data_IF_936232253766
#
_entry.id   IF_936232253766
#
_cell.length_a   1.000
_cell.length_b   1.000
_cell.length_c   1.000
_cell.angle_alpha   90.00
_cell.angle_beta   90.00
_cell.angle_gamma   90.00
#
_symmetry.space_group_name_H-M   'P 1'
#
loop_
_entity.id
_entity.type
_entity.pdbx_description
1 polymer ?
#
# COMPACT_ATOMS: atom_id res chain seq x y z
N UNK A 1 -5.01 -23.28 -29.49
CA UNK A 1 -4.48 -23.34 -28.11
C UNK A 1 -4.85 -22.38 -27.05
N UNK A 2 -6.11 -23.06 -26.43
CA UNK A 2 -7.30 -22.64 -26.10
C UNK A 2 -7.06 -21.19 -24.93
N UNK A 3 -8.01 -20.22 -25.46
CA UNK A 3 -8.32 -19.14 -24.16
C UNK A 3 -8.28 -19.07 -22.74
N UNK A 4 -8.77 -20.61 -22.65
CA UNK A 4 -8.66 -20.98 -20.82
C UNK A 4 -7.30 -21.73 -20.46
N UNK A 5 -6.24 -22.26 -21.70
CA UNK A 5 -4.78 -21.99 -20.86
C UNK A 5 -4.30 -20.56 -20.77
N UNK A 6 -4.01 -20.01 -21.62
CA UNK A 6 -3.81 -18.04 -21.17
C UNK A 6 -4.70 -17.69 -20.35
N UNK A 7 -5.84 -17.74 -19.66
CA UNK A 7 -6.24 -16.99 -19.04
C UNK A 7 -5.64 -17.68 -17.46
N UNK A 8 -5.47 -19.52 -17.44
CA UNK A 8 -4.80 -19.88 -16.30
C UNK A 8 -3.69 -19.76 -16.14
N UNK A 9 -2.70 -19.43 -17.44
CA UNK A 9 -1.86 -18.95 -17.50
C UNK A 9 -1.25 -17.35 -16.69
N UNK A 10 -2.47 -16.69 -16.79
CA UNK A 10 -2.33 -15.19 -16.47
C UNK A 10 -2.78 -14.96 -15.20
N UNK A 11 -3.53 -16.21 -14.51
CA UNK A 11 -4.03 -16.00 -12.88
C UNK A 11 -2.41 -16.95 -12.07
N UNK A 12 -1.72 -17.35 -12.81
CA UNK A 12 -1.03 -17.74 -12.07
C UNK A 12 0.40 -16.74 -11.95
N UNK A 13 0.31 -15.86 -12.74
CA UNK A 13 1.35 -14.72 -12.46
C UNK A 13 1.02 -13.78 -11.91
N UNK A 14 -0.49 -13.83 -11.32
CA UNK A 14 -1.61 -12.50 -10.71
C UNK A 14 -1.09 -13.16 -9.37
N UNK A 15 -1.62 -14.63 -9.28
CA UNK A 15 -1.75 -15.23 -7.74
C UNK A 15 0.17 -14.97 -7.27
N UNK A 16 1.39 -15.06 -7.98
CA UNK A 16 2.70 -15.35 -7.95
C UNK A 16 2.65 -13.98 -7.54
N UNK A 17 2.32 -12.86 -7.88
CA UNK A 17 2.62 -11.31 -7.53
C UNK A 17 2.22 -11.02 -6.21
N UNK A 18 0.96 -11.61 -6.11
CA UNK A 18 -0.02 -10.96 -5.15
C UNK A 18 1.03 -11.99 -3.91
N UNK A 19 1.54 -13.08 -4.13
CA UNK A 19 2.41 -13.72 -2.67
C UNK A 19 3.81 -12.86 -2.60
N UNK A 20 4.45 -11.88 -3.21
CA UNK A 20 5.37 -11.09 -3.08
C UNK A 20 4.95 -10.05 -2.64
N UNK A 21 3.85 -9.90 -2.85
CA UNK A 21 3.12 -8.03 -2.79
C UNK A 21 3.70 -7.51 -1.40
N UNK A 22 4.09 -8.00 -0.45
CA UNK A 22 4.96 -7.54 1.04
C UNK A 22 6.71 -7.61 0.81
N UNK A 23 7.03 -8.01 0.05
CA UNK A 23 8.34 -8.07 -0.52
C UNK A 23 8.95 -7.30 -2.28
N UNK A 24 9.27 -6.44 -1.16
CA UNK A 24 9.95 -5.69 -2.60
C UNK A 24 10.47 -6.31 -3.55
N UNK A 25 11.83 -6.62 -3.01
CA UNK A 25 12.80 -6.98 -3.89
C UNK A 25 12.26 -8.41 -4.76
N UNK A 26 11.53 -9.36 -4.07
CA UNK A 26 10.93 -10.59 -4.48
C UNK A 26 10.06 -10.15 -6.10
N UNK A 27 9.72 -9.40 -5.52
CA UNK A 27 8.03 -8.79 -6.58
C UNK A 27 9.06 -7.85 -7.58
N UNK A 28 9.76 -7.00 -7.57
CA UNK A 28 10.15 -6.19 -8.75
C UNK A 28 11.12 -7.47 -9.62
N UNK A 29 11.97 -8.09 -8.89
CA UNK A 29 12.77 -9.48 -9.51
C UNK A 29 11.65 -10.81 -10.17
N UNK A 30 10.44 -10.88 -9.62
CA UNK A 30 9.42 -11.82 -10.46
C UNK A 30 8.80 -11.20 -11.93
N UNK A 31 8.30 -9.56 -11.74
CA UNK A 31 7.89 -8.98 -12.57
C UNK A 31 9.32 -8.66 -13.43
N UNK A 32 10.15 -8.16 -13.37
CA UNK A 32 11.23 -8.48 -14.23
C UNK A 32 11.48 -9.46 -14.97
N UNK A 33 11.31 -10.70 -14.27
CA UNK A 33 11.65 -12.00 -14.91
C UNK A 33 11.00 -12.70 -15.49
N UNK A 34 9.24 -11.87 -15.56
CA UNK A 34 8.14 -12.57 -15.99
C UNK A 34 7.31 -11.21 -17.25
N UNK A 35 8.25 -10.13 -17.46
CA UNK A 35 7.29 -8.80 -17.73
C UNK A 35 7.02 -9.24 -19.22
N UNK A 36 7.78 -9.82 -20.31
CA UNK A 36 7.17 -10.27 -21.46
C UNK A 36 5.80 -10.95 -21.61
N UNK A 37 5.65 -12.07 -20.78
CA UNK A 37 4.21 -12.69 -20.11
C UNK A 37 3.49 -11.85 -19.56
N UNK A 38 4.02 -10.95 -18.82
CA UNK A 38 2.85 -9.81 -18.04
C UNK A 38 2.52 -8.95 -18.95
N UNK A 39 3.12 -8.24 -19.93
CA UNK A 39 2.93 -7.66 -20.42
C UNK A 39 1.86 -8.00 -22.18
N UNK A 40 1.62 -9.60 -21.84
CA UNK A 40 0.95 -9.86 -23.20
C UNK A 40 -0.59 -10.84 -22.20
N UNK A 41 -0.77 -10.09 -21.03
CA UNK A 41 -1.70 -11.39 -20.31
C UNK A 41 -2.95 -10.04 -20.95
N UNK A 42 -4.28 -10.70 -20.77
CA UNK A 42 -5.40 -10.39 -21.45
C UNK A 42 -6.06 -9.12 -20.97
N UNK A 43 -6.62 -9.11 -21.61
CA UNK A 43 -7.27 -7.18 -20.45
C UNK A 43 -7.95 -7.29 -19.73
N UNK A 44 -8.99 -8.59 -19.79
CA UNK A 44 -9.63 -8.88 -18.26
C UNK A 44 -8.52 -9.23 -17.32
N UNK A 45 -7.67 -10.28 -17.17
CA UNK A 45 -6.73 -10.69 -16.12
C UNK A 45 -5.83 -9.61 -15.74
N UNK A 46 -5.30 -8.38 -16.94
CA UNK A 46 -4.78 -7.47 -16.15
C UNK A 46 -5.53 -6.41 -15.57
N UNK A 47 -6.59 -6.11 -15.63
CA UNK A 47 -7.65 -5.77 -14.67
C UNK A 47 -8.10 -6.38 -13.69
N UNK A 48 -8.05 -7.45 -13.58
CA UNK A 48 -8.17 -8.09 -12.05
C UNK A 48 -6.44 -8.09 -11.58
N UNK A 49 -5.46 -8.28 -12.11
CA UNK A 49 -4.26 -8.12 -11.74
C UNK A 49 -3.95 -6.56 -10.85
N UNK A 50 -4.57 -5.90 -11.56
CA UNK A 50 -4.58 -4.45 -11.25
C UNK A 50 -5.63 -4.03 -9.51
N UNK A 51 -6.91 -4.30 -9.77
CA UNK A 51 -8.05 -4.14 -9.12
C UNK A 51 -7.48 -5.53 -7.44
N UNK A 52 -7.03 -6.70 -8.01
CA UNK A 52 -6.59 -7.26 -6.93
C UNK A 52 -5.54 -6.68 -5.43
N UNK A 53 -4.27 -6.37 -6.76
CA UNK A 53 -2.89 -5.17 -6.39
C UNK A 53 -4.07 -4.23 -6.00
N UNK A 54 -4.79 -3.42 -6.35
CA UNK A 54 -5.05 -1.94 -6.40
C UNK A 54 -6.34 -2.38 -5.53
N UNK A 55 -6.65 -3.17 -4.30
CA UNK A 55 -7.98 -2.79 -3.83
C UNK A 55 -7.72 -2.06 -2.99
N UNK A 56 -6.99 -1.00 -2.44
CA UNK A 56 -6.72 0.16 -1.86
C UNK A 56 -7.15 1.77 -2.72
N UNK A 57 -7.20 1.67 -4.02
CA UNK A 57 -7.40 3.35 -4.70
C UNK A 57 -7.67 3.63 -5.74
N UNK A 58 -8.98 4.66 -5.96
CA UNK A 58 -9.26 4.87 -7.19
C UNK A 58 -9.23 6.00 -7.96
N UNK A 59 -7.56 6.59 -8.16
CA UNK A 59 -7.43 7.48 -9.27
C UNK A 59 -6.17 7.13 -10.15
N UNK A 60 -6.41 5.79 -10.98
CA UNK A 60 -5.83 5.49 -11.88
C UNK A 60 -6.37 5.41 -13.42
N UNK A 61 -7.66 6.12 -13.06
CA UNK A 61 -8.42 6.14 -14.38
C UNK A 61 -8.70 7.63 -14.62
N UNK A 62 -8.04 8.63 -14.96
CA UNK A 62 -8.51 9.41 -15.74
C UNK A 62 -7.49 10.14 -16.58
N UNK A 63 -6.98 8.87 -17.77
CA UNK A 63 -7.94 9.81 -19.12
C UNK A 63 -7.93 8.65 -20.09
N UNK A 64 -9.17 8.91 -21.04
CA UNK A 64 -9.04 8.08 -22.51
C UNK A 64 -8.22 7.80 -22.71
N UNK A 65 -7.84 6.56 -23.79
CA UNK A 65 -7.02 5.71 -24.95
C UNK A 65 -6.00 5.90 -24.39
N UNK A 66 -5.78 4.41 -24.54
CA UNK A 66 -4.86 3.37 -25.32
C UNK A 66 -3.72 3.66 -25.58
N UNK A 67 -2.42 4.37 -24.62
CA UNK A 67 -1.32 3.98 -24.57
C UNK A 67 -0.51 3.62 -22.94
N UNK A 68 -0.35 2.52 -22.70
CA UNK A 68 -0.63 2.08 -21.26
C UNK A 68 1.04 1.77 -21.32
N UNK A 69 2.21 3.04 -21.46
CA UNK A 69 3.55 1.95 -20.80
C UNK A 69 2.89 1.86 -19.49
N UNK A 70 3.13 0.75 -18.53
CA UNK A 70 3.68 0.27 -17.55
C UNK A 70 4.93 0.82 -16.97
N UNK A 71 5.31 1.92 -17.15
CA UNK A 71 6.82 2.20 -16.60
C UNK A 71 6.90 2.29 -15.42
N UNK A 72 8.00 2.24 -15.12
CA UNK A 72 8.61 2.16 -13.21
C UNK A 72 7.70 3.10 -12.69
N UNK A 73 7.46 4.38 -12.79
CA UNK A 73 6.75 5.02 -12.19
C UNK A 73 5.81 4.75 -11.59
N UNK A 74 4.69 3.52 -11.97
CA UNK A 74 3.85 3.13 -11.42
C UNK A 74 4.02 2.04 -10.32
N UNK A 75 5.06 1.43 -10.71
CA UNK A 75 5.60 0.45 -9.49
C UNK A 75 6.28 1.06 -8.57
N UNK A 76 6.31 2.17 -8.77
CA UNK A 76 7.30 2.58 -7.99
C UNK A 76 6.19 3.52 -6.87
N UNK A 77 5.10 4.06 -7.58
CA UNK A 77 3.59 4.94 -6.87
C UNK A 77 3.23 4.08 -6.17
N UNK A 78 3.18 2.81 -6.44
CA UNK A 78 2.06 2.02 -5.62
C UNK A 78 3.49 1.46 -4.34
N UNK A 79 4.69 1.49 -4.45
CA UNK A 79 5.37 1.04 -3.72
C UNK A 79 5.51 2.32 -2.70
N UNK A 80 6.09 3.19 -3.02
CA UNK A 80 6.73 4.35 -1.88
C UNK A 80 4.85 5.12 -1.31
N UNK A 81 3.52 4.39 -2.24
CA UNK A 81 2.44 4.22 -1.15
C UNK A 81 2.32 3.38 -0.28
N UNK A 82 2.75 2.33 0.01
CA UNK A 82 3.40 1.11 0.29
C UNK A 82 3.92 1.37 1.61
N UNK A 83 4.81 1.89 1.26
CA UNK A 83 6.20 2.11 2.51
C UNK A 83 5.51 3.34 3.18
N UNK A 84 5.38 4.24 2.33
CA UNK A 84 4.74 5.05 3.37
C UNK A 84 3.49 4.79 4.50
N UNK A 85 2.84 4.23 3.79
CA UNK A 85 1.50 3.87 4.44
C UNK A 85 2.03 2.87 5.95
N UNK A 86 2.66 1.87 5.66
CA UNK A 86 3.64 1.14 6.33
C UNK A 86 3.95 2.23 7.60
N UNK A 87 5.24 2.93 7.16
CA UNK A 87 5.71 3.37 8.41
C UNK A 87 4.49 4.19 8.93
N UNK A 88 3.74 4.85 8.64
CA UNK A 88 2.71 5.94 9.32
C UNK A 88 1.75 4.71 10.19
N UNK A 89 1.52 3.41 9.88
CA UNK A 89 0.98 2.57 10.66
C UNK A 89 1.29 2.18 12.24
N UNK A 90 3.04 2.22 11.44
CA UNK A 90 3.56 1.83 12.30
C UNK A 90 4.31 2.54 13.34
N UNK A 91 3.78 4.10 13.09
CA UNK A 91 3.81 5.31 13.80
C UNK A 91 2.53 5.23 15.00
N UNK A 92 1.45 5.11 14.27
CA UNK A 92 0.22 5.25 14.99
C UNK A 92 0.59 3.98 15.98
N UNK A 93 1.07 2.78 15.75
CA UNK A 93 1.04 1.76 16.75
C UNK A 93 2.07 2.04 17.27
N UNK A 94 3.49 2.38 17.59
CA UNK A 94 4.04 3.05 18.45
C UNK A 94 3.61 4.13 19.40
N UNK A 95 3.10 5.31 18.93
CA UNK A 95 2.42 6.30 19.77
C UNK A 95 1.26 6.01 20.87
N UNK A 96 0.33 4.85 20.08
CA UNK A 96 -0.51 4.11 20.99
C UNK A 96 -0.22 3.55 21.92
N UNK A 97 0.77 2.70 21.62
CA UNK A 97 1.66 1.87 22.97
C UNK A 97 2.36 2.54 24.03
N UNK A 98 2.88 4.09 23.51
CA UNK A 98 3.44 4.55 24.60
C UNK A 98 2.68 5.27 25.27
N UNK A 99 1.23 5.85 24.50
CA UNK A 99 -0.25 6.27 25.18
C UNK A 99 -1.00 5.28 26.27
N UNK A 100 -0.89 4.10 25.64
CA UNK A 100 -1.18 3.15 26.98
C UNK A 100 0.13 2.89 28.23
N UNK A 101 1.14 3.14 27.74
CA UNK A 101 2.30 3.44 28.72
C UNK A 101 2.13 4.42 29.88
N UNK A 102 1.15 5.59 30.01
CA UNK A 102 0.72 6.54 30.38
C UNK A 102 2.00 7.91 29.58
N UNK A 103 2.96 7.75 28.71
CA UNK A 103 3.60 8.42 28.35
C UNK A 103 3.09 9.55 27.78
N UNK A 104 3.46 11.34 27.66
CA UNK A 104 2.83 11.92 27.62
C UNK A 104 3.49 12.30 26.00
N UNK A 105 3.05 13.47 25.00
CA UNK A 105 3.25 13.47 24.14
C UNK A 105 5.01 14.01 23.94
N UNK A 106 5.39 14.93 24.90
CA UNK A 106 6.89 15.90 24.82
C UNK A 106 7.83 14.36 24.88
N UNK A 107 7.71 13.18 25.94
CA UNK A 107 8.31 12.34 26.19
C UNK A 107 8.29 11.34 24.70
N UNK A 108 6.98 11.05 24.35
CA UNK A 108 6.69 10.46 22.64
C UNK A 108 7.69 11.10 21.68
N UNK A 109 7.36 12.11 21.03
CA UNK A 109 8.06 12.95 20.28
C UNK A 109 9.59 12.64 20.43
N UNK A 110 10.08 12.71 21.32
CA UNK A 110 11.74 12.88 22.39
C UNK A 110 12.28 11.35 22.05
N UNK A 111 11.50 9.99 22.24
CA UNK A 111 11.22 8.76 22.38
C UNK A 111 11.67 7.99 20.96
N UNK A 112 10.69 8.89 20.03
CA UNK A 112 10.65 8.36 18.46
C UNK A 112 11.44 9.38 17.70
N UNK A 113 11.82 10.46 18.25
CA UNK A 113 13.39 11.13 17.34
C UNK A 113 12.53 12.59 16.22
N UNK A 114 10.91 12.25 16.26
CA UNK A 114 9.83 13.05 15.93
C UNK A 114 9.79 14.16 16.63
N UNK A 115 9.20 15.25 15.48
CA UNK A 115 8.84 16.32 15.61
C UNK A 115 7.25 16.60 16.35
N UNK A 116 7.41 17.54 17.45
CA UNK A 116 5.74 17.51 18.23
C UNK A 116 4.58 17.78 17.51
N UNK A 117 4.79 18.71 16.65
CA UNK A 117 3.92 19.06 15.41
C UNK A 117 3.44 17.74 14.69
N UNK A 118 4.15 16.96 14.14
CA UNK A 118 4.25 15.93 13.16
C UNK A 118 3.16 14.99 13.81
N UNK A 119 3.37 14.14 15.32
CA UNK A 119 2.80 13.55 15.33
C UNK A 119 1.90 13.61 16.56
N UNK A 120 1.56 14.79 17.10
CA UNK A 120 0.28 16.02 17.45
C UNK A 120 -1.29 15.17 16.71
N UNK A 121 -1.28 15.28 15.63
CA UNK A 121 -2.39 14.91 15.14
C UNK A 121 -2.57 12.97 15.20
N UNK A 122 -1.69 12.74 15.28
CA UNK A 122 -2.02 11.24 15.60
C UNK A 122 -2.29 10.46 16.85
N UNK A 123 -2.08 11.57 17.92
CA UNK A 123 -2.11 11.51 19.31
C UNK A 123 -3.31 11.98 19.68
N UNK A 124 -3.60 12.78 19.25
CA UNK A 124 -4.93 13.64 19.19
C UNK A 124 -6.11 12.43 18.88
N UNK A 125 -5.84 11.69 17.81
CA UNK A 125 -6.94 10.98 17.33
C UNK A 125 -7.23 10.09 18.12
N UNK A 126 -5.78 9.22 18.97
CA UNK A 126 -5.68 8.19 19.69
C UNK A 126 -6.09 8.45 20.52
N UNK A 127 -6.27 9.64 21.11
CA UNK A 127 -6.73 10.06 22.77
C UNK A 127 -8.50 10.08 22.42
N UNK A 128 -8.95 10.78 21.70
CA UNK A 128 -9.65 10.37 21.26
C UNK A 128 -10.79 9.10 20.80
N UNK A 129 -10.21 8.60 20.33
CA UNK A 129 -10.81 7.46 19.72
C UNK A 129 -9.89 6.01 20.69
N UNK A 130 -9.93 5.79 21.93
CA UNK A 130 -8.97 5.01 22.44
C UNK A 130 -9.29 3.48 21.96
N UNK A 131 -10.62 2.88 21.56
CA UNK A 131 -10.97 1.38 21.20
C UNK A 131 -10.56 1.16 19.64
N UNK A 132 -10.20 2.41 18.94
CA UNK A 132 -10.01 2.08 17.44
C UNK A 132 -8.62 1.18 17.24
N UNK A 133 -8.57 0.71 16.14
CA UNK A 133 -7.24 0.16 15.53
C UNK A 133 -6.44 1.07 14.72
N UNK A 134 -5.05 0.77 14.51
CA UNK A 134 -4.43 1.73 14.14
C UNK A 134 -4.77 1.97 12.50
N UNK A 135 -5.45 0.88 12.01
CA UNK A 135 -5.73 1.19 10.49
C UNK A 135 -7.13 1.79 10.41
N UNK A 136 -7.57 1.96 11.61
CA UNK A 136 -9.01 2.66 11.63
C UNK A 136 -8.23 4.14 12.05
N UNK A 137 -7.25 4.33 12.79
CA UNK A 137 -6.91 5.80 13.56
C UNK A 137 -5.84 6.12 11.87
N UNK A 138 -5.45 5.15 11.03
CA UNK A 138 -4.95 5.64 9.74
C UNK A 138 -6.13 6.05 8.41
N UNK A 139 -6.86 5.68 8.92
CA UNK A 139 -8.26 6.16 8.07
C UNK A 139 -8.55 7.45 8.45
N UNK A 140 -9.22 8.04 10.02
CA UNK A 140 -9.16 8.98 9.78
C UNK A 140 -8.21 10.24 10.21
N UNK A 141 -7.09 9.86 9.90
CA UNK A 141 -6.01 10.65 10.25
C UNK A 141 -6.21 11.22 8.33
N UNK A 142 -6.47 10.28 7.13
CA UNK A 142 -6.24 10.41 5.71
C UNK A 142 -7.77 11.04 5.14
N UNK A 143 -8.45 11.15 6.57
CA UNK A 143 -10.05 11.91 6.28
C UNK A 143 -10.08 13.73 6.75
N UNK A 144 -8.83 13.97 7.35
CA UNK A 144 -8.76 15.18 8.18
C UNK A 144 -7.78 15.72 7.84
N UNK A 145 -6.93 14.77 6.51
CA UNK A 145 -5.58 16.10 5.68
C UNK A 145 -5.97 15.94 4.58
#
# INVERSE_FOLDING_TARGET
>A
MDNIDKCKSDLQYILSMLKYKEEEKSLKQYISDNNDKIQNMNQDSHNVAVALLNQNLPKLIDNQKGDFRMGENALQAIYDRGVNQGEVLHLIMQINKKILNNKNLDTIANELEEKKEDILPIYTIIKEHPDKSKEQIYAILKKES
#
